data_IF_805835405538
#
_entry.id   IF_805835405538
#
_cell.length_a   1.000
_cell.length_b   1.000
_cell.length_c   1.000
_cell.angle_alpha   90.00
_cell.angle_beta   90.00
_cell.angle_gamma   90.00
#
_symmetry.space_group_name_H-M   'P 1'
#
loop_
_entity.id
_entity.type
_entity.pdbx_description
1 polymer ?
#
# COMPACT_ATOMS: atom_id res chain seq x y z
N UNK A 1 2.80 11.26 -8.94
CA UNK A 1 3.85 10.58 -7.81
C UNK A 1 4.31 11.50 -7.24
N UNK A 2 4.44 11.64 -5.78
CA UNK A 2 5.14 13.03 -5.07
C UNK A 2 6.45 11.86 -4.37
N UNK A 3 7.62 12.59 -4.11
CA UNK A 3 8.72 12.19 -3.36
C UNK A 3 8.43 11.48 -2.10
N UNK A 4 7.07 11.42 -1.69
CA UNK A 4 6.91 11.19 -0.18
C UNK A 4 7.42 9.93 0.66
N UNK A 5 7.52 9.01 -0.44
CA UNK A 5 7.09 7.33 0.48
C UNK A 5 8.40 7.44 0.15
N UNK A 6 9.29 7.61 -0.30
CA UNK A 6 10.65 7.05 -0.15
C UNK A 6 11.93 8.05 1.21
N UNK A 7 10.87 9.19 1.38
CA UNK A 7 11.79 9.66 2.69
C UNK A 7 11.35 8.95 3.99
N UNK A 8 10.33 8.40 4.19
CA UNK A 8 9.53 7.01 5.46
C UNK A 8 10.56 5.82 5.77
N UNK A 9 11.17 5.36 4.25
CA UNK A 9 11.89 4.04 4.27
C UNK A 9 13.49 4.47 4.97
N UNK A 10 13.70 2.97 5.65
CA UNK A 10 14.74 2.75 5.81
C UNK A 10 14.74 0.94 5.89
N UNK A 11 15.38 0.43 4.62
CA UNK A 11 15.53 -0.95 4.26
C UNK A 11 16.19 -1.56 5.34
N UNK A 12 17.35 -1.04 5.44
CA UNK A 12 18.52 -1.47 6.49
C UNK A 12 17.90 -1.40 7.44
N UNK A 13 16.81 -0.94 8.49
CA UNK A 13 16.21 -0.78 9.85
C UNK A 13 14.96 -2.22 9.76
N UNK A 14 14.68 -2.61 7.95
CA UNK A 14 13.60 -3.71 7.91
C UNK A 14 12.28 -2.60 7.85
N UNK A 15 12.35 -1.50 7.66
CA UNK A 15 11.54 -0.72 7.20
C UNK A 15 11.13 -0.46 5.82
N UNK A 16 10.13 -0.93 5.29
CA UNK A 16 9.72 -0.84 3.84
C UNK A 16 8.23 0.04 3.50
N UNK A 17 8.13 1.02 2.27
CA UNK A 17 7.24 1.47 2.13
C UNK A 17 6.86 1.56 0.89
N UNK A 18 5.29 1.46 0.35
CA UNK A 18 4.80 1.12 -0.26
C UNK A 18 3.55 2.27 -0.89
N UNK A 19 3.72 3.03 -1.82
CA UNK A 19 2.80 4.00 -2.03
C UNK A 19 2.28 3.35 -3.18
N UNK A 20 0.71 3.27 -2.75
CA UNK A 20 -0.69 3.07 -3.97
C UNK A 20 -1.47 3.95 -4.25
N UNK A 21 -1.32 3.80 -5.30
CA UNK A 21 -2.36 5.35 -6.08
C UNK A 21 -3.70 4.79 -6.65
N UNK A 22 -4.49 4.51 -6.02
CA UNK A 22 -5.97 4.27 -7.08
C UNK A 22 -6.51 5.82 -7.84
N UNK A 23 -6.71 5.14 -9.12
CA UNK A 23 -7.71 6.09 -9.48
C UNK A 23 -8.99 6.19 -9.18
N UNK A 24 -9.28 7.52 -9.11
CA UNK A 24 -10.69 8.01 -8.41
C UNK A 24 -11.78 7.87 -9.14
N UNK A 25 -11.36 7.92 -10.68
CA UNK A 25 -12.68 6.99 -11.29
C UNK A 25 -13.47 5.64 -11.02
N UNK A 26 -12.24 4.94 -10.25
CA UNK A 26 -12.99 3.64 -9.61
C UNK A 26 -14.11 3.58 -8.75
N UNK A 27 -14.23 4.34 -7.88
CA UNK A 27 -14.76 4.81 -6.58
C UNK A 27 -15.49 6.10 -6.19
N UNK A 28 -15.22 7.21 -7.06
CA UNK A 28 -15.80 8.84 -6.85
C UNK A 28 -16.24 8.76 -8.16
N UNK A 29 -17.69 9.42 -8.11
CA UNK A 29 -18.04 10.48 -9.05
C UNK A 29 -17.03 11.66 -8.78
N UNK A 30 -16.06 12.28 -9.46
CA UNK A 30 -15.52 13.66 -9.58
C UNK A 30 -16.33 15.03 -9.15
N UNK A 31 -17.21 14.86 -9.97
CA UNK A 31 -17.87 15.79 -10.29
C UNK A 31 -18.78 15.61 -8.77
N UNK A 32 -19.46 15.29 -8.26
CA UNK A 32 -20.39 15.02 -7.36
C UNK A 32 -19.21 14.85 -5.75
N UNK A 33 -18.48 14.55 -5.73
CA UNK A 33 -17.44 14.11 -4.60
C UNK A 33 -17.82 13.24 -4.05
N UNK A 34 -18.61 12.35 -4.63
CA UNK A 34 -20.08 11.12 -4.10
C UNK A 34 -19.35 9.82 -4.42
N UNK A 35 -18.97 8.89 -3.31
CA UNK A 35 -18.41 7.73 -3.73
C UNK A 35 -19.77 7.21 -4.63
N UNK A 36 -19.29 6.34 -5.79
CA UNK A 36 -19.76 5.51 -6.54
C UNK A 36 -20.04 3.64 -5.94
N UNK A 37 -21.48 3.24 -6.72
CA UNK A 37 -21.76 1.89 -6.15
C UNK A 37 -20.10 1.05 -6.08
N UNK A 38 -19.27 1.24 -6.93
CA UNK A 38 -17.85 0.60 -7.24
C UNK A 38 -17.31 1.22 -5.72
N UNK A 39 -16.89 1.43 -5.13
CA UNK A 39 -16.17 1.78 -3.71
C UNK A 39 -16.84 0.71 -3.08
N UNK A 40 -17.68 0.13 -2.93
CA UNK A 40 -17.50 -1.14 -1.95
C UNK A 40 -16.70 -1.96 -2.10
N UNK A 41 -16.43 -2.65 -3.76
CA UNK A 41 -16.00 -3.43 -4.64
C UNK A 41 -14.29 -2.97 -4.27
N UNK A 42 -14.06 -1.82 -4.74
CA UNK A 42 -12.70 -1.29 -4.25
C UNK A 42 -12.07 -1.70 -3.01
N UNK A 43 -13.12 -1.46 -1.92
CA UNK A 43 -12.70 -1.76 -0.61
C UNK A 43 -12.58 -2.95 -0.11
N UNK A 44 -12.90 -3.95 -0.43
CA UNK A 44 -13.32 -5.10 -0.54
C UNK A 44 -11.79 -5.90 -1.02
N UNK A 45 -11.57 -5.48 -2.32
CA UNK A 45 -9.93 -5.60 -3.00
C UNK A 45 -8.89 -4.72 -1.95
N UNK A 46 -9.05 -3.73 -1.99
CA UNK A 46 -8.01 -3.52 -0.85
C UNK A 46 -7.74 -3.85 0.59
N UNK A 47 -8.72 -4.36 1.33
CA UNK A 47 -8.61 -5.10 2.30
C UNK A 47 -8.18 -6.55 2.17
N UNK A 48 -7.99 -7.41 1.45
CA UNK A 48 -7.76 -8.43 0.57
C UNK A 48 -5.99 -8.06 0.48
N UNK A 49 -5.63 -7.05 -0.44
CA UNK A 49 -4.29 -6.60 -0.65
C UNK A 49 -3.48 -6.32 1.00
N UNK A 50 -4.34 -5.68 1.87
CA UNK A 50 -3.70 -5.41 3.31
C UNK A 50 -4.23 -6.29 4.17
N UNK A 51 -4.90 -7.48 4.03
CA UNK A 51 -4.65 -8.83 4.81
C UNK A 51 -3.43 -9.73 4.00
N UNK A 52 -3.11 -9.61 3.32
CA UNK A 52 -1.91 -10.61 2.31
C UNK A 52 -0.43 -9.95 2.85
N UNK A 53 -0.52 -8.77 3.12
CA UNK A 53 0.63 -7.86 3.46
C UNK A 53 1.39 -7.90 4.76
N UNK A 54 -0.07 -7.91 5.38
CA UNK A 54 -0.26 -8.46 6.86
C UNK A 54 0.68 -9.76 7.52
N UNK A 55 0.28 -10.56 6.78
CA UNK A 55 1.37 -12.31 6.72
C UNK A 55 2.69 -11.69 6.57
N UNK A 56 3.11 -10.74 5.64
CA UNK A 56 4.56 -10.47 6.18
C UNK A 56 5.20 -10.61 7.22
N UNK A 57 6.23 -11.67 7.51
CA UNK A 57 6.94 -11.83 8.83
C UNK A 57 8.02 -10.66 8.62
N UNK A 58 8.18 -9.96 9.86
CA UNK A 58 9.18 -8.93 10.46
C UNK A 58 10.62 -9.09 10.00
N UNK A 59 11.05 -10.74 9.77
CA UNK A 59 12.11 -11.43 9.41
C UNK A 59 12.32 -11.37 8.02
N UNK A 60 11.10 -11.69 7.30
CA UNK A 60 11.59 -11.48 5.62
C UNK A 60 11.81 -10.13 5.31
N UNK A 61 11.24 -8.78 6.20
CA UNK A 61 11.51 -7.59 6.10
C UNK A 61 12.96 -7.00 6.39
N UNK A 62 13.72 -7.61 7.34
CA UNK A 62 15.50 -7.65 7.55
C UNK A 62 15.91 -7.65 6.13
N UNK A 63 16.99 -7.43 6.25
CA UNK A 63 18.08 -7.48 5.15
C UNK A 63 18.65 -8.44 5.19
N UNK A 64 18.92 -9.51 3.97
CA UNK A 64 19.83 -10.83 3.87
C UNK A 64 20.89 -10.49 4.95
N UNK A 65 21.05 -11.60 5.97
CA UNK A 65 22.19 -11.33 6.82
C UNK A 65 23.21 -12.04 5.79
N UNK A 66 24.31 -10.73 5.39
CA UNK A 66 25.59 -11.35 4.52
C UNK A 66 26.05 -12.26 5.38
N UNK A 67 26.22 -13.68 4.91
CA UNK A 67 27.36 -14.31 4.96
C UNK A 67 28.56 -13.95 5.02
N UNK A 68 29.45 -13.63 5.91
CA UNK A 68 30.87 -13.37 5.98
C UNK A 68 31.52 -14.76 5.34
#
# INVERSE_FOLDING_TARGET
GGLGAAAYGGPADGVHVLQIEINRALYLDEKRIARTAAFETLKRHLQSVIAELSRVSPAALRPAQAAE
#
